data_IF_135665292859
#
_entry.id   IF_135665292859
#
_cell.length_a   1.000
_cell.length_b   1.000
_cell.length_c   1.000
_cell.angle_alpha   90.00
_cell.angle_beta   90.00
_cell.angle_gamma   90.00
#
_symmetry.space_group_name_H-M   'P 1'
#
loop_
_entity.id
_entity.type
_entity.pdbx_description
1 polymer ?
#
# COMPACT_ATOMS: atom_id res chain seq x y z
N UNK A 1 -15.47 -32.87 -16.04
CA UNK A 1 -15.95 -32.06 -15.04
C UNK A 1 -16.29 -32.43 -13.79
N UNK A 2 -16.14 -33.87 -13.60
CA UNK A 2 -15.57 -34.23 -11.93
C UNK A 2 -14.51 -34.29 -11.46
N UNK A 3 -13.45 -33.88 -12.00
CA UNK A 3 -12.18 -33.31 -11.21
C UNK A 3 -11.85 -31.79 -10.80
N UNK A 4 -12.58 -31.28 -11.37
CA UNK A 4 -12.43 -29.60 -11.36
C UNK A 4 -13.42 -29.71 -9.97
N UNK A 5 -14.31 -30.02 -9.48
CA UNK A 5 -14.86 -29.79 -8.39
C UNK A 5 -14.46 -30.39 -7.02
N UNK A 6 -13.36 -30.87 -7.28
CA UNK A 6 -12.46 -31.55 -5.82
C UNK A 6 -11.24 -30.58 -5.45
N UNK A 7 -10.93 -29.72 -6.41
CA UNK A 7 -9.59 -29.27 -6.08
C UNK A 7 -9.52 -27.65 -6.19
N UNK A 8 -11.01 -27.16 -6.13
CA UNK A 8 -11.67 -25.84 -5.74
C UNK A 8 -11.40 -25.15 -4.32
N UNK A 9 -11.55 -26.22 -3.32
CA UNK A 9 -11.61 -25.61 -2.02
C UNK A 9 -9.71 -25.47 -1.56
N UNK A 10 -9.09 -26.39 -2.36
CA UNK A 10 -7.70 -26.31 -2.02
C UNK A 10 -7.00 -25.24 -2.99
N UNK A 11 -7.80 -24.29 -3.74
CA UNK A 11 -7.02 -23.19 -4.74
C UNK A 11 -7.66 -22.24 -3.78
N UNK A 12 -8.57 -21.64 -3.28
CA UNK A 12 -8.93 -20.65 -2.59
C UNK A 12 -8.06 -20.70 -1.56
N UNK A 13 -7.65 -21.98 -0.40
CA UNK A 13 -6.20 -21.79 0.19
C UNK A 13 -5.38 -21.65 0.18
N UNK A 14 -4.81 -22.63 -1.30
CA UNK A 14 -3.39 -21.78 -1.36
C UNK A 14 -3.58 -20.24 -2.25
N UNK A 15 -4.43 -19.67 -2.51
CA UNK A 15 -4.24 -18.71 -2.99
C UNK A 15 -4.35 -18.00 -1.53
N UNK A 16 -4.46 -18.04 -0.90
CA UNK A 16 -4.78 -16.98 0.29
C UNK A 16 -3.39 -17.13 1.01
N UNK A 17 -2.55 -18.27 1.30
CA UNK A 17 -1.37 -18.46 1.57
C UNK A 17 -0.38 -17.85 0.57
N UNK A 18 -0.39 -18.00 -0.79
CA UNK A 18 0.76 -17.25 -1.80
C UNK A 18 0.31 -15.91 -1.24
N UNK A 19 -0.41 -15.43 -1.01
CA UNK A 19 -1.33 -14.13 -0.99
C UNK A 19 -0.17 -14.01 0.26
N UNK A 20 -0.78 -14.24 1.49
CA UNK A 20 0.28 -14.17 2.74
C UNK A 20 1.51 -13.84 2.79
N UNK A 21 2.20 -14.94 1.83
CA UNK A 21 3.52 -14.77 1.95
C UNK A 21 4.06 -13.47 0.83
N UNK A 22 3.24 -13.11 0.04
CA UNK A 22 3.74 -11.76 -0.85
C UNK A 22 3.20 -11.03 0.54
N UNK A 23 2.10 -10.56 0.80
CA UNK A 23 1.49 -9.41 1.75
C UNK A 23 2.61 -9.29 2.96
N UNK A 24 3.06 -10.50 4.31
CA UNK A 24 3.92 -10.49 4.80
C UNK A 24 5.63 -9.63 4.55
N UNK A 25 6.03 -10.42 2.61
CA UNK A 25 7.26 -9.98 2.51
C UNK A 25 7.24 -8.60 2.18
N UNK A 26 6.09 -7.63 1.52
CA UNK A 26 6.17 -6.58 0.64
C UNK A 26 5.85 -5.76 2.17
N UNK A 27 4.82 -5.80 3.30
CA UNK A 27 4.68 -5.25 4.51
C UNK A 27 6.15 -4.72 5.07
N UNK A 28 7.26 -6.04 5.34
CA UNK A 28 8.32 -5.45 5.74
C UNK A 28 9.21 -5.05 4.79
N UNK A 29 9.15 -5.10 3.60
CA UNK A 29 10.16 -4.47 2.63
C UNK A 29 9.25 -3.21 2.53
N UNK A 30 8.34 -2.74 2.61
CA UNK A 30 7.97 -1.41 2.77
C UNK A 30 8.22 -0.41 3.73
N UNK A 31 8.46 -1.27 5.32
CA UNK A 31 8.70 -0.55 6.39
C UNK A 31 10.31 -0.47 6.83
N UNK A 32 11.09 -1.47 6.25
CA UNK A 32 12.27 -1.80 6.11
C UNK A 32 13.35 -0.82 5.30
N UNK A 33 12.87 -0.66 4.23
CA UNK A 33 13.78 0.07 2.83
C UNK A 33 14.47 1.28 3.07
N UNK A 34 13.92 2.74 3.69
CA UNK A 34 14.13 3.53 4.17
C UNK A 34 15.17 3.31 5.24
N UNK A 35 15.17 2.81 5.88
CA UNK A 35 16.50 2.50 7.26
C UNK A 35 17.44 2.27 6.29
N UNK A 36 17.10 0.95 5.34
CA UNK A 36 18.16 0.14 4.79
C UNK A 36 19.09 0.85 3.99
N UNK A 37 18.54 2.07 2.95
CA UNK A 37 19.00 2.96 2.50
C UNK A 37 19.51 3.88 3.01
N UNK A 38 20.08 3.92 4.28
CA UNK A 38 20.07 4.79 5.21
C UNK A 38 21.37 4.03 5.94
N UNK A 39 21.18 3.24 6.73
CA UNK A 39 22.09 2.48 7.19
C UNK A 39 23.38 1.95 6.09
N UNK A 40 22.47 0.88 5.67
CA UNK A 40 23.58 -0.05 5.04
C UNK A 40 23.94 0.31 3.07
N UNK A 41 23.01 1.27 2.61
CA UNK A 41 23.32 2.13 1.32
C UNK A 41 23.85 3.46 1.38
N UNK A 42 24.07 3.74 2.88
CA UNK A 42 24.90 5.32 3.09
C UNK A 42 23.97 6.25 2.15
N UNK A 43 22.68 6.39 1.81
CA UNK A 43 21.51 6.84 2.02
C UNK A 43 21.11 8.19 2.58
N UNK A 44 21.96 9.61 2.34
CA UNK A 44 21.18 10.56 2.90
C UNK A 44 19.48 11.18 2.54
N UNK A 45 19.10 11.93 3.57
CA UNK A 45 18.06 11.90 3.08
C UNK A 45 17.13 11.83 1.69
N UNK A 46 17.96 12.98 1.17
CA UNK A 46 17.52 13.44 -0.54
C UNK A 46 17.88 12.17 -1.27
N UNK A 47 18.68 11.36 -1.30
CA UNK A 47 18.72 9.84 -1.64
C UNK A 47 17.80 8.96 -1.37
N UNK A 48 17.58 9.07 -0.28
CA UNK A 48 16.10 7.82 0.05
C UNK A 48 15.08 8.82 -0.28
N UNK A 49 14.86 9.83 -0.48
CA UNK A 49 13.48 10.22 -1.42
C UNK A 49 13.73 9.74 -2.97
N UNK A 50 14.52 10.65 -3.83
CA UNK A 50 14.71 9.93 -5.04
C UNK A 50 14.88 8.09 -5.14
N UNK A 51 14.95 7.43 -4.40
CA UNK A 51 14.51 5.96 -4.48
C UNK A 51 13.12 5.76 -4.70
N UNK A 52 12.33 6.18 -3.67
CA UNK A 52 11.16 6.55 -3.52
C UNK A 52 10.27 6.84 -4.74
N UNK A 53 10.63 8.04 -5.55
CA UNK A 53 10.32 8.58 -6.45
C UNK A 53 10.52 7.54 -7.68
N UNK A 54 12.03 7.02 -8.11
CA UNK A 54 12.41 6.11 -9.18
C UNK A 54 11.65 4.95 -8.90
N UNK A 55 10.96 4.20 -7.54
CA UNK A 55 10.51 3.66 -7.85
C UNK A 55 9.08 3.32 -8.24
N UNK A 56 8.48 4.55 -8.14
CA UNK A 56 6.69 4.89 -8.20
C UNK A 56 6.75 5.56 -9.38
N UNK A 57 8.03 6.17 -10.17
CA UNK A 57 7.78 6.07 -11.41
C UNK A 57 7.90 4.57 -12.28
N UNK A 58 8.93 3.79 -11.81
CA UNK A 58 9.19 2.54 -12.70
C UNK A 58 8.05 1.55 -12.75
N UNK A 59 6.99 1.57 -10.97
CA UNK A 59 6.27 0.80 -10.87
C UNK A 59 4.86 1.40 -11.27
N UNK A 60 4.56 2.48 -11.72
CA UNK A 60 3.32 2.79 -12.69
C UNK A 60 4.21 1.98 -14.42
N UNK A 61 4.65 2.98 -14.59
CA UNK A 61 5.23 2.39 -16.19
C UNK A 61 5.10 0.57 -16.10
N UNK A 62 5.54 0.12 -15.46
CA UNK A 62 5.66 -1.42 -15.59
C UNK A 62 3.69 -1.90 -15.18
N UNK A 63 3.40 -1.56 -13.51
CA UNK A 63 1.83 -1.73 -14.01
C UNK A 63 0.86 -1.56 -15.16
N UNK A 64 1.31 -0.63 -15.64
CA UNK A 64 0.26 -0.57 -17.04
C UNK A 64 0.60 -1.26 -18.05
N UNK A 65 2.36 -1.68 -18.19
CA UNK A 65 2.69 -2.13 -19.18
C UNK A 65 2.66 -3.85 -19.28
N UNK A 66 2.37 -4.12 -17.87
CA UNK A 66 2.58 -5.59 -17.19
C UNK A 66 0.93 -5.99 -17.14
N UNK A 67 -0.36 -4.83 -16.58
CA UNK A 67 -1.73 -5.13 -16.99
C UNK A 67 -1.79 -5.40 -18.55
N UNK A 68 -1.57 -4.31 -19.69
CA UNK A 68 -2.06 -4.71 -20.59
C UNK A 68 -1.57 -5.93 -21.22
N UNK A 69 -0.15 -6.70 -20.82
CA UNK A 69 0.10 -7.71 -21.39
C UNK A 69 -0.54 -9.11 -20.97
N UNK A 70 -0.78 -8.85 -19.80
CA UNK A 70 -1.63 -10.01 -18.94
C UNK A 70 -2.56 -9.81 -19.81
N UNK A 71 -3.49 -8.56 -19.81
CA UNK A 71 -4.87 -8.81 -20.17
C UNK A 71 -5.02 -9.46 -22.24
N UNK A 72 -3.09 -9.71 -22.44
CA UNK A 72 -3.74 -10.79 -23.56
C UNK A 72 -3.23 -12.24 -23.40
N UNK A 73 -3.09 -12.51 -21.93
CA UNK A 73 -2.43 -14.01 -21.76
C UNK A 73 -4.23 -14.77 -21.44
N UNK A 74 -3.55 -16.12 -21.53
CA UNK A 74 -4.37 -16.73 -21.38
C UNK A 74 -4.23 -17.35 -19.62
N UNK A 75 -3.12 -16.92 -19.27
CA UNK A 75 -3.05 -17.98 -17.81
C UNK A 75 -2.58 -16.54 -17.04
N UNK A 76 -3.57 -15.88 -15.98
CA UNK A 76 -3.06 -15.09 -15.55
C UNK A 76 -2.32 -15.46 -14.19
N UNK A 77 -1.94 -17.23 -13.87
CA UNK A 77 -1.40 -17.40 -13.09
C UNK A 77 0.34 -16.74 -13.42
N UNK A 78 0.80 -16.94 -14.50
CA UNK A 78 2.17 -16.57 -14.91
C UNK A 78 2.40 -15.24 -14.34
N UNK A 79 1.58 -14.46 -14.47
CA UNK A 79 1.69 -12.99 -14.16
C UNK A 79 1.96 -12.88 -12.68
N UNK A 80 1.39 -13.76 -11.70
CA UNK A 80 1.78 -13.79 -9.92
C UNK A 80 3.28 -14.15 -9.93
N UNK A 81 3.74 -15.41 -10.77
CA UNK A 81 4.27 -15.78 -10.50
C UNK A 81 5.52 -15.86 -11.24
N UNK A 82 5.54 -14.55 -11.68
CA UNK A 82 6.16 -13.44 -12.62
C UNK A 82 6.95 -12.29 -11.51
N UNK A 83 6.02 -11.94 -11.12
CA UNK A 83 5.89 -10.71 -10.04
C UNK A 83 6.33 -11.37 -8.55
N UNK A 84 6.03 -12.50 -8.42
CA UNK A 84 6.33 -12.93 -6.86
C UNK A 84 8.38 -13.39 -6.92
N UNK A 85 8.55 -13.59 -8.48
CA UNK A 85 9.88 -14.61 -8.06
C UNK A 85 10.57 -12.94 -8.64
N UNK A 86 10.43 -11.80 -9.56
CA UNK A 86 11.01 -10.53 -9.57
C UNK A 86 10.84 -10.02 -7.98
N UNK A 87 9.91 -10.13 -7.48
CA UNK A 87 10.21 -9.68 -5.48
C UNK A 87 11.07 -10.25 -5.18
N UNK A 88 11.45 -12.23 -5.27
CA UNK A 88 12.26 -12.71 -4.32
C UNK A 88 13.71 -12.11 -5.26
N UNK A 89 13.64 -12.24 -6.58
CA UNK A 89 15.48 -11.39 -6.77
C UNK A 89 15.43 -9.91 -6.25
N UNK A 90 14.38 -9.30 -6.55
CA UNK A 90 14.66 -7.64 -5.73
C UNK A 90 15.25 -7.81 -4.18
N UNK A 91 14.15 -8.79 -3.26
CA UNK A 91 14.66 -9.11 -1.94
C UNK A 91 16.58 -10.01 -2.14
N UNK A 92 16.55 -10.49 -2.88
CA UNK A 92 17.92 -10.67 -2.61
C UNK A 92 19.19 -10.65 -3.22
N UNK A 93 18.39 -9.50 -4.09
CA UNK A 93 19.31 -8.24 -4.98
C UNK A 93 19.92 -7.26 -3.15
N UNK A 94 19.24 -7.20 -2.65
CA UNK A 94 18.80 -6.35 -1.18
C UNK A 94 19.84 -6.50 -0.24
N UNK A 95 19.32 -8.62 -0.17
CA UNK A 95 20.44 -9.03 0.74
C UNK A 95 21.89 -8.96 0.59
N UNK A 96 22.15 -8.45 -0.20
CA UNK A 96 23.91 -8.96 -0.94
C UNK A 96 24.45 -7.69 -1.68
N UNK A 97 23.74 -6.62 -1.73
CA UNK A 97 24.09 -5.21 -2.63
C UNK A 97 23.93 -4.13 -1.67
N UNK A 98 25.19 -3.74 -1.04
CA UNK A 98 25.06 -2.50 -0.26
C UNK A 98 25.24 -1.03 -1.29
N UNK A 99 26.02 -0.95 -2.48
CA UNK A 99 25.74 0.27 -3.67
C UNK A 99 24.44 0.67 -3.99
N UNK A 100 24.43 1.98 -3.26
CA UNK A 100 23.01 2.64 -3.72
C UNK A 100 22.13 2.63 -5.12
N UNK A 101 23.46 3.21 -6.18
CA UNK A 101 23.04 3.11 -7.60
C UNK A 101 22.78 1.48 -8.06
N UNK A 102 23.02 0.69 -7.74
CA UNK A 102 22.36 -0.76 -7.79
C UNK A 102 21.28 -1.26 -6.96
N UNK A 103 20.90 -0.74 -5.63
CA UNK A 103 19.65 -0.78 -4.96
C UNK A 103 18.52 -0.09 -5.33
N UNK A 104 18.98 0.84 -6.41
CA UNK A 104 18.05 2.08 -6.62
C UNK A 104 17.58 1.05 -7.80
N UNK A 105 18.20 1.02 -8.80
CA UNK A 105 17.59 -0.28 -9.57
C UNK A 105 16.92 -1.30 -9.40
N UNK A 106 17.77 -2.30 -8.66
CA UNK A 106 16.95 -3.60 -8.52
C UNK A 106 15.43 -3.22 -7.66
N UNK A 107 15.35 -2.29 -6.80
CA UNK A 107 14.31 -2.07 -5.99
C UNK A 107 13.40 -1.24 -7.21
N UNK A 108 13.87 0.13 -8.31
CA UNK A 108 12.77 0.06 -8.78
C UNK A 108 12.19 -1.02 -10.23
N UNK A 109 13.15 -1.37 -10.67
CA UNK A 109 13.02 -2.30 -11.74
C UNK A 109 11.89 -3.71 -11.40
N UNK A 110 13.00 -4.26 -10.10
CA UNK A 110 12.24 -5.62 -10.21
C UNK A 110 11.13 -5.25 -8.55
N UNK A 111 11.45 -4.29 -7.53
CA UNK A 111 10.31 -4.25 -6.55
C UNK A 111 9.34 -3.78 -7.07
N UNK A 112 9.60 -3.01 -8.32
CA UNK A 112 7.92 -2.60 -9.29
C UNK A 112 7.39 -3.42 -10.29
N UNK A 113 8.07 -4.39 -10.27
CA UNK A 113 7.68 -5.96 -11.28
C UNK A 113 7.05 -6.86 -10.15
N UNK A 114 7.08 -6.32 -9.17
CA UNK A 114 6.66 -7.32 -7.81
C UNK A 114 5.45 -6.44 -7.22
N UNK A 115 5.25 -5.45 -7.44
CA UNK A 115 4.13 -4.73 -7.07
C UNK A 115 3.12 -4.79 -8.02
N UNK A 116 3.46 -5.61 -9.00
CA UNK A 116 1.73 -5.42 -10.44
C UNK A 116 1.35 -7.06 -9.15
N UNK A 117 2.32 -7.76 -8.68
CA UNK A 117 1.36 -9.07 -7.65
C UNK A 117 -0.27 -8.58 -7.26
N UNK A 118 -0.26 -7.83 -6.52
CA UNK A 118 -1.29 -7.29 -6.28
C UNK A 118 -2.70 -7.16 -7.03
N UNK A 119 -2.46 -5.87 -8.06
CA UNK A 119 -3.20 -6.13 -8.71
C UNK A 119 -3.92 -7.06 -9.55
N UNK A 120 -3.07 -8.43 -9.77
CA UNK A 120 -2.95 -9.44 -10.69
C UNK A 120 -3.90 -10.53 -9.72
N UNK A 121 -3.42 -10.67 -8.25
CA UNK A 121 -4.40 -11.36 -7.63
C UNK A 121 -5.59 -11.13 -7.20
N UNK A 122 -5.92 -9.80 -7.09
CA UNK A 122 -7.63 -9.48 -7.48
C UNK A 122 -8.34 -9.74 -8.24
N UNK A 123 -7.87 -9.53 -9.36
CA UNK A 123 -7.91 -10.03 -10.96
C UNK A 123 -8.49 -11.50 -10.89
N UNK A 124 -7.50 -12.37 -10.53
CA UNK A 124 -7.20 -13.93 -10.30
C UNK A 124 -8.47 -14.30 -9.65
N UNK A 125 -8.40 -13.53 -8.36
CA UNK A 125 -9.68 -14.09 -7.21
C UNK A 125 -10.51 -13.58 -7.77
N UNK A 126 -11.22 -12.61 -8.56
CA UNK A 126 -12.57 -12.48 -9.39
C UNK A 126 -12.96 -13.81 -10.41
N UNK A 127 -11.69 -14.03 -11.63
CA UNK A 127 -11.84 -14.87 -12.45
C UNK A 127 -12.01 -15.91 -11.87
N UNK A 128 -11.20 -16.65 -10.96
CA UNK A 128 -11.68 -18.06 -9.93
C UNK A 128 -13.28 -18.06 -9.60
N UNK A 129 -13.46 -16.96 -8.68
CA UNK A 129 -15.12 -16.77 -8.10
C UNK A 129 -16.14 -16.95 -9.23
N UNK A 130 -15.60 -16.34 -10.92
CA UNK A 130 -16.74 -16.35 -11.73
C UNK A 130 -17.00 -17.91 -12.20
N UNK A 131 -15.66 -18.95 -11.98
CA UNK A 131 -15.65 -19.83 -12.90
C UNK A 131 -16.22 -21.06 -11.47
N UNK A 132 -16.02 -20.66 -9.88
CA UNK A 132 -16.52 -21.42 -9.22
C UNK A 132 -18.32 -21.40 -8.73
N UNK A 133 -18.41 -20.11 -9.50
CA UNK A 133 -19.53 -20.25 -9.08
C UNK A 133 -20.04 -19.28 -7.33
N UNK A 134 -18.88 -18.78 -6.91
CA UNK A 134 -19.01 -18.09 -5.60
C UNK A 134 -18.82 -16.41 -5.65
N UNK A 135 -19.26 -15.97 -4.23
CA UNK A 135 -19.82 -14.51 -4.46
C UNK A 135 -18.33 -14.12 -4.73
N UNK A 136 -18.42 -13.10 -5.76
CA UNK A 136 -16.98 -12.42 -5.94
C UNK A 136 -16.57 -11.35 -4.85
N UNK A 137 -17.41 -11.41 -4.20
CA UNK A 137 -17.08 -10.21 -3.01
C UNK A 137 -16.42 -11.27 -1.68
N UNK A 138 -16.72 -12.31 -1.94
CA UNK A 138 -16.48 -13.31 -0.74
C UNK A 138 -15.04 -13.37 -1.26
N UNK A 139 -14.29 -13.34 -2.17
CA UNK A 139 -13.23 -13.75 -3.34
C UNK A 139 -12.44 -13.07 -3.09
N UNK A 140 -12.75 -11.68 -3.25
CA UNK A 140 -12.13 -10.07 -3.13
C UNK A 140 -11.83 -9.90 -1.94
N UNK A 141 -12.55 -10.14 -1.05
CA UNK A 141 -12.91 -9.75 0.88
C UNK A 141 -11.47 -10.76 1.17
N UNK A 142 -11.50 -11.65 0.93
CA UNK A 142 -10.75 -12.85 1.85
C UNK A 142 -8.95 -12.55 1.21
N UNK A 143 -9.17 -11.98 -0.06
CA UNK A 143 -7.33 -11.59 -0.64
C UNK A 143 -7.29 -10.41 0.37
N UNK A 144 -8.17 -9.34 0.33
CA UNK A 144 -7.61 -8.44 0.94
C UNK A 144 -7.83 -8.35 2.52
N UNK A 145 -8.31 -9.84 3.41
CA UNK A 145 -8.25 -9.57 4.54
C UNK A 145 -6.55 -10.16 4.79
N UNK A 146 -6.19 -10.96 3.83
CA UNK A 146 -4.04 -11.74 4.43
C UNK A 146 -4.06 -10.40 3.90
N UNK A 147 -3.80 -9.31 2.98
CA UNK A 147 -3.16 -8.03 2.76
C UNK A 147 -3.44 -7.01 4.49
N UNK A 148 -4.35 -7.03 4.66
CA UNK A 148 -4.54 -6.70 6.11
C UNK A 148 -3.84 -7.29 6.89
N UNK A 149 -3.42 -8.60 7.46
CA UNK A 149 -2.96 -9.53 7.84
C UNK A 149 -1.52 -9.29 8.02
N UNK A 150 -0.95 -8.92 6.90
CA UNK A 150 0.00 -9.00 6.32
C UNK A 150 1.07 -7.69 6.71
N UNK A 151 0.07 -6.51 6.90
CA UNK A 151 0.15 -5.39 7.46
C UNK A 151 0.12 -5.01 8.84
N UNK A 152 -0.63 -6.20 9.64
CA UNK A 152 -0.52 -6.13 11.40
C UNK A 152 0.77 -6.77 11.35
N UNK A 153 1.23 -8.25 10.75
CA UNK A 153 1.84 -8.65 11.73
C UNK A 153 3.40 -8.36 10.44
N UNK A 154 3.31 -7.93 9.44
CA UNK A 154 4.65 -7.87 8.99
C UNK A 154 5.67 -7.09 9.43
N UNK A 155 5.01 -5.86 9.38
CA UNK A 155 6.40 -4.53 10.34
C UNK A 155 6.67 -5.39 11.65
N UNK A 156 6.04 -5.57 12.79
CA UNK A 156 6.49 -5.70 13.75
C UNK A 156 7.56 -6.66 13.52
N UNK A 157 7.39 -8.31 13.40
CA UNK A 157 7.96 -9.28 13.05
C UNK A 157 9.21 -8.93 12.38
N UNK A 158 8.96 -8.22 10.95
CA UNK A 158 10.11 -8.03 10.09
C UNK A 158 10.98 -6.93 10.90
N UNK A 159 10.74 -6.13 11.94
CA UNK A 159 11.63 -5.28 12.88
C UNK A 159 12.16 -5.89 13.67
N UNK A 160 11.56 -6.67 14.19
CA UNK A 160 12.20 -7.76 15.32
C UNK A 160 13.31 -8.62 15.08
N UNK A 161 12.83 -9.22 13.84
CA UNK A 161 13.93 -10.23 13.54
C UNK A 161 15.10 -9.04 12.63
N UNK A 162 14.99 -8.23 11.83
CA UNK A 162 16.40 -7.38 11.62
C UNK A 162 16.83 -7.00 12.67
N UNK A 163 16.45 -6.85 14.06
CA UNK A 163 17.20 -6.62 15.42
C UNK A 163 18.41 -7.70 16.01
N UNK A 164 18.15 -9.00 15.56
CA UNK A 164 18.06 -10.13 15.51
C UNK A 164 19.15 -10.66 14.63
N UNK A 165 18.91 -10.52 13.45
CA UNK A 165 19.63 -10.82 12.33
C UNK A 165 20.60 -9.98 11.21
N UNK A 166 19.90 -9.00 11.81
CA UNK A 166 20.87 -7.98 10.33
C UNK A 166 19.51 -7.99 9.02
N UNK A 167 20.36 -6.95 8.02
CA UNK A 167 20.04 -6.49 7.19
C UNK A 167 19.56 -7.72 6.17
N UNK A 168 20.91 -8.31 5.69
CA UNK A 168 21.18 -9.64 5.14
C UNK A 168 20.18 -10.88 5.00
N UNK A 169 20.66 -11.10 5.99
CA UNK A 169 19.56 -12.11 6.50
C UNK A 169 17.96 -11.84 6.63
N UNK A 170 17.36 -10.52 6.99
CA UNK A 170 16.16 -10.33 6.94
C UNK A 170 15.68 -10.51 4.95
N UNK A 171 16.19 -9.58 4.40
CA UNK A 171 15.84 -9.71 2.79
C UNK A 171 16.07 -11.20 2.53
N UNK A 172 17.45 -11.91 2.87
CA UNK A 172 17.22 -13.35 2.17
C UNK A 172 15.98 -14.48 2.46
N UNK A 173 15.56 -14.34 4.08
CA UNK A 173 14.17 -14.45 4.25
C UNK A 173 13.11 -14.51 3.38
N UNK A 174 13.03 -12.67 3.32
CA UNK A 174 12.01 -12.49 2.29
C UNK A 174 12.16 -12.66 0.40
N UNK A 175 13.14 -12.77 0.14
CA UNK A 175 13.61 -13.49 -0.86
C UNK A 175 12.86 -15.12 -1.13
N UNK A 176 13.40 -15.93 -0.02
CA UNK A 176 12.62 -16.88 0.29
C UNK A 176 11.26 -17.41 0.34
N UNK A 177 10.59 -16.38 1.12
CA UNK A 177 9.03 -16.11 1.15
C UNK A 177 8.43 -16.03 -0.13
N UNK A 178 8.65 -14.38 -0.72
CA UNK A 178 8.28 -14.57 -2.19
C UNK A 178 8.49 -16.07 -3.25
N UNK A 179 9.56 -16.61 -3.03
CA UNK A 179 9.62 -18.04 -3.67
C UNK A 179 8.83 -18.75 -3.57
N UNK A 180 8.38 -18.87 -2.15
CA UNK A 180 7.51 -19.89 -1.67
C UNK A 180 5.70 -19.42 -2.49
N UNK A 181 5.53 -17.95 -2.52
CA UNK A 181 4.54 -17.28 -2.88
C UNK A 181 4.37 -17.71 -4.86
N UNK A 182 5.88 -17.97 -5.37
CA UNK A 182 6.08 -17.93 -6.41
C UNK A 182 5.67 -19.89 -6.85
N UNK A 183 6.38 -20.31 -6.22
CA UNK A 183 6.03 -21.90 -5.93
C UNK A 183 4.32 -22.44 -5.92
N UNK A 184 4.02 -21.68 -4.92
CA UNK A 184 2.41 -21.86 -4.45
C UNK A 184 1.18 -21.40 -5.95
N UNK A 185 2.15 -20.57 -5.85
CA UNK A 185 1.35 -19.61 -7.42
C UNK A 185 1.43 -20.64 -8.79
N UNK A 186 2.60 -21.14 -8.84
CA UNK A 186 2.84 -21.99 -10.53
C UNK A 186 2.33 -23.10 -10.07
N UNK A 187 2.40 -23.96 -9.25
CA UNK A 187 2.27 -25.60 -9.14
C UNK A 187 0.91 -25.91 -8.74
N UNK A 188 0.63 -24.94 -7.84
CA UNK A 188 -1.45 -25.23 -6.69
C UNK A 188 -2.10 -24.42 -7.38
N UNK A 189 -1.74 -23.61 -7.92
CA UNK A 189 -3.13 -22.57 -8.00
C UNK A 189 -3.48 -23.02 -9.87
N UNK A 190 -5.04 -22.93 -9.61
CA UNK A 190 -5.63 -23.96 -10.95
C UNK A 190 -5.21 -22.98 -12.68
N UNK A 191 -5.42 -23.53 -13.37
CA UNK A 191 -5.42 -22.41 -14.83
C UNK A 191 -7.06 -21.71 -14.96
N UNK A 192 -7.01 -20.37 -15.12
CA UNK A 192 -8.50 -20.06 -15.09
C UNK A 192 -8.30 -19.25 -16.41
N UNK A 193 -9.32 -19.54 -17.65
CA UNK A 193 -9.63 -19.03 -18.89
C UNK A 193 -10.77 -17.81 -17.96
N UNK A 194 -9.93 -16.73 -19.17
CA UNK A 194 -10.56 -15.43 -18.71
C UNK A 194 -11.42 -15.16 -19.35
N UNK A 195 -12.68 -14.23 -18.77
CA UNK A 195 -13.29 -13.79 -19.48
C UNK A 195 -13.31 -12.34 -19.95
N UNK A 196 -13.18 -11.85 -20.91
CA UNK A 196 -13.21 -10.82 -21.75
C UNK A 196 -13.92 -9.39 -21.38
N UNK A 197 -13.62 -8.37 -20.58
CA UNK A 197 -14.74 -7.23 -20.38
C UNK A 197 -14.51 -6.59 -21.17
N UNK A 198 -15.61 -6.12 -22.25
CA UNK A 198 -15.24 -4.52 -22.60
C UNK A 198 -14.55 -3.61 -22.39
N UNK A 199 -13.49 -2.56 -22.84
CA UNK A 199 -12.32 -1.72 -22.42
C UNK A 199 -13.76 -0.16 -22.65
N UNK A 200 -13.88 0.40 -21.83
CA UNK A 200 -14.45 1.61 -21.78
C UNK A 200 -13.22 2.61 -21.82
N UNK A 201 -14.09 3.61 -22.91
CA UNK A 201 -12.74 4.84 -23.30
C UNK A 201 -12.57 5.84 -22.02
N UNK A 202 -11.52 5.88 -21.43
CA UNK A 202 -10.67 6.19 -20.46
C UNK A 202 -10.73 7.84 -20.75
N UNK A 203 -11.10 8.52 -21.81
CA UNK A 203 -11.36 10.03 -21.76
C UNK A 203 -12.72 10.15 -21.90
N UNK A 204 -13.91 9.57 -22.43
CA UNK A 204 -15.20 9.94 -21.97
C UNK A 204 -15.79 9.55 -20.35
N UNK A 205 -15.23 8.85 -19.86
CA UNK A 205 -15.21 8.32 -18.76
C UNK A 205 -14.44 9.79 -17.69
N UNK A 206 -13.74 10.21 -17.93
CA UNK A 206 -12.44 11.33 -17.22
C UNK A 206 -13.84 13.10 -17.63
N UNK A 207 -14.15 12.95 -18.65
CA UNK A 207 -15.33 14.12 -19.01
C UNK A 207 -16.38 13.85 -18.29
N UNK A 208 -17.25 12.97 -17.77
CA UNK A 208 -18.55 12.68 -16.89
C UNK A 208 -17.68 12.92 -15.40
N UNK A 209 -17.02 13.14 -14.74
CA UNK A 209 -16.52 13.31 -13.39
C UNK A 209 -17.15 14.86 -12.82
N UNK A 210 -17.66 14.99 -11.95
CA UNK A 210 -18.08 16.01 -11.73
C UNK A 210 -16.99 16.97 -10.42
N UNK A 211 -17.04 18.09 -10.98
CA UNK A 211 -15.93 19.17 -9.86
C UNK A 211 -15.91 18.57 -8.81
N UNK A 212 -16.78 18.20 -7.95
CA UNK A 212 -17.01 17.71 -6.60
C UNK A 212 -16.54 16.27 -6.31
N UNK A 213 -16.31 15.51 -6.96
CA UNK A 213 -15.59 14.18 -7.30
C UNK A 213 -13.82 14.69 -7.41
N UNK A 214 -13.91 15.61 -8.73
CA UNK A 214 -11.87 15.64 -8.60
C UNK A 214 -11.48 16.34 -6.96
N UNK A 215 -12.73 16.76 -6.27
CA UNK A 215 -11.95 17.86 -4.93
C UNK A 215 -11.82 16.75 -3.79
N UNK A 216 -12.93 15.54 -4.31
CA UNK A 216 -12.14 14.36 -2.86
C UNK A 216 -11.50 13.69 -3.30
N UNK A 217 -11.18 13.22 -4.76
CA UNK A 217 -9.52 13.21 -5.13
C UNK A 217 -8.14 13.55 -4.77
N UNK A 218 -8.48 14.74 -5.22
CA UNK A 218 -7.13 15.77 -4.12
C UNK A 218 -7.26 15.85 -3.39
N UNK A 219 -8.63 16.06 -2.59
CA UNK A 219 -7.89 15.54 -1.02
C UNK A 219 -7.55 13.71 -0.33
N UNK A 220 -8.10 12.79 -1.27
CA UNK A 220 -7.70 11.66 -0.99
C UNK A 220 -6.12 11.63 -1.32
N UNK A 221 -5.89 12.25 -2.31
CA UNK A 221 -4.20 12.22 -2.93
C UNK A 221 -3.52 12.84 -1.36
N UNK A 222 -4.11 13.85 -0.96
CA UNK A 222 -3.27 15.11 -0.22
C UNK A 222 -3.13 13.71 0.81
N UNK A 223 -3.96 13.61 1.68
CA UNK A 223 -3.87 12.55 2.64
C UNK A 223 -2.98 11.43 2.36
N UNK A 224 -2.87 10.88 0.88
CA UNK A 224 -2.10 8.98 1.04
C UNK A 224 -0.73 10.00 0.57
N UNK A 225 -0.43 11.30 0.31
CA UNK A 225 1.19 11.68 0.09
C UNK A 225 1.42 11.70 1.79
N UNK A 226 0.76 12.82 2.49
CA UNK A 226 1.01 12.55 3.74
C UNK A 226 1.13 11.79 4.67
N UNK A 227 0.22 10.39 4.52
CA UNK A 227 1.09 8.96 4.88
C UNK A 227 2.12 8.36 4.18
N UNK A 228 2.18 8.26 3.08
CA UNK A 228 3.15 8.06 2.31
C UNK A 228 4.92 8.46 2.99
N UNK A 229 5.00 9.93 2.99
CA UNK A 229 5.42 10.88 4.23
C UNK A 229 5.92 9.94 4.99
N UNK A 230 5.12 9.83 6.12
CA UNK A 230 5.08 9.02 7.50
C UNK A 230 5.37 7.89 7.04
N UNK A 231 5.25 7.24 6.47
CA UNK A 231 5.29 5.15 6.23
C UNK A 231 7.21 5.69 6.01
N UNK A 232 7.69 6.84 4.90
CA UNK A 232 8.93 6.90 4.81
C UNK A 232 10.17 6.92 5.80
N UNK A 233 9.62 8.26 6.31
CA UNK A 233 10.34 9.24 7.25
C UNK A 233 10.17 8.64 9.23
N UNK A 234 9.29 7.43 9.51
CA UNK A 234 8.76 6.83 10.66
C UNK A 234 10.10 6.37 11.28
N UNK A 235 10.78 5.50 10.34
CA UNK A 235 11.87 4.52 10.84
C UNK A 235 13.30 5.35 11.26
N UNK A 236 13.49 6.04 10.04
CA UNK A 236 14.44 7.12 10.56
C UNK A 236 14.86 7.95 11.15
N UNK A 237 13.36 8.58 11.73
CA UNK A 237 12.82 9.50 12.62
C UNK A 237 12.99 9.09 13.94
N UNK A 238 12.70 7.66 14.43
CA UNK A 238 12.52 7.29 15.45
C UNK A 238 13.66 6.74 15.48
N UNK A 239 14.74 6.46 14.87
CA UNK A 239 15.93 5.61 15.01
C UNK A 239 17.37 6.39 15.29
N UNK A 240 17.18 7.38 14.35
CA UNK A 240 18.26 8.51 13.90
C UNK A 240 18.22 9.67 14.49
N UNK A 241 17.12 10.28 14.66
CA UNK A 241 16.61 11.29 15.13
C UNK A 241 16.35 11.28 16.76
N UNK A 242 15.44 10.33 17.46
CA UNK A 242 14.95 9.71 18.26
C UNK A 242 15.71 8.72 19.29
N UNK A 243 16.69 7.78 18.68
CA UNK A 243 17.49 7.18 19.46
C UNK A 243 16.81 5.99 19.97
N UNK A 244 15.50 5.99 19.11
CA UNK A 244 14.45 4.77 19.70
C UNK A 244 14.60 3.21 18.70
N UNK A 245 14.71 2.37 19.70
CA UNK A 245 14.75 0.57 18.63
C UNK A 245 14.19 0.74 17.55
N UNK A 246 15.02 0.64 16.48
CA UNK A 246 13.74 -0.38 15.07
C UNK A 246 12.78 -1.28 15.34
N UNK A 247 12.82 -1.73 17.05
CA UNK A 247 11.25 -2.87 17.45
C UNK A 247 10.04 -2.32 17.64
N UNK A 248 10.83 -0.96 17.91
CA UNK A 248 9.71 -0.07 18.76
C UNK A 248 8.93 -0.02 17.47
N UNK A 249 9.74 0.77 16.07
CA UNK A 249 9.03 1.28 14.85
C UNK A 249 8.24 0.26 14.32
N UNK A 250 8.18 -0.91 14.23
CA UNK A 250 7.51 -2.35 13.87
C UNK A 250 6.26 -2.08 15.16
N UNK A 251 6.56 -2.04 16.35
CA UNK A 251 5.36 -2.07 17.33
C UNK A 251 4.58 -0.76 16.40
N UNK A 252 4.29 0.43 16.72
CA UNK A 252 4.14 0.94 16.22
C UNK A 252 3.44 1.13 15.22
N UNK A 253 3.63 0.88 14.06
CA UNK A 253 3.09 0.27 12.33
C UNK A 253 2.13 -0.83 12.79
N UNK A 254 2.43 -1.85 13.60
CA UNK A 254 1.68 -2.87 14.09
C UNK A 254 0.72 -2.64 14.90
N UNK A 255 0.66 -1.72 15.59
CA UNK A 255 -0.36 -1.11 16.66
C UNK A 255 -1.34 -0.57 15.60
N UNK A 256 -0.98 0.75 14.77
CA UNK A 256 -1.90 1.31 13.88
C UNK A 256 -2.68 0.14 12.76
N UNK A 257 -2.11 -0.81 12.28
CA UNK A 257 -3.09 -1.34 11.61
C UNK A 257 -3.48 -2.79 12.57
N UNK A 258 -3.62 -2.74 13.89
CA UNK A 258 -4.07 -3.60 14.43
C UNK A 258 -5.35 -3.07 14.79
N UNK A 259 -5.73 -1.89 15.28
CA UNK A 259 -6.11 -0.71 15.54
C UNK A 259 -7.16 -0.46 14.50
N UNK A 260 -6.75 -0.20 13.72
CA UNK A 260 -7.45 -0.09 12.09
C UNK A 260 -8.41 -0.99 11.67
N UNK A 261 -8.03 -2.10 12.06
CA UNK A 261 -9.01 -3.50 11.48
C UNK A 261 -10.53 -3.38 12.20
N UNK A 262 -10.54 -2.68 13.63
CA UNK A 262 -12.02 -2.69 14.54
C UNK A 262 -12.51 -2.06 13.92
N UNK A 263 -11.74 -0.81 13.79
CA UNK A 263 -12.39 0.91 13.29
C UNK A 263 -13.15 0.67 11.76
N UNK A 264 -12.25 -0.10 11.22
CA UNK A 264 -12.93 0.22 9.61
C UNK A 264 -14.51 -0.69 9.73
N UNK A 265 -15.07 -1.48 11.12
CA UNK A 265 -15.91 -2.38 11.23
C UNK A 265 -16.58 -1.39 11.74
N UNK A 266 -16.52 -0.59 12.80
CA UNK A 266 -16.88 0.78 13.00
C UNK A 266 -17.31 1.94 12.14
N UNK A 267 -16.34 1.99 11.22
CA UNK A 267 -16.57 3.52 10.64
C UNK A 267 -18.17 3.38 9.64
N UNK A 268 -18.39 2.30 9.25
CA UNK A 268 -19.66 2.06 8.63
C UNK A 268 -20.96 2.22 9.27
N UNK A 269 -20.99 1.67 10.35
CA UNK A 269 -21.63 1.92 11.38
C UNK A 269 -22.12 3.93 12.00
N UNK A 270 -20.78 3.72 12.08
CA UNK A 270 -20.23 5.49 12.56
C UNK A 270 -21.14 6.73 11.27
N UNK A 271 -20.41 6.09 10.20
CA UNK A 271 -20.81 6.91 8.46
C UNK A 271 -22.79 6.68 8.30
N UNK A 272 -23.58 5.67 9.22
CA UNK A 272 -24.41 5.86 8.73
C UNK A 272 -25.30 6.56 9.79
N UNK A 273 -25.00 7.13 10.87
CA UNK A 273 -25.43 8.36 12.10
C UNK A 273 -24.55 9.76 12.08
N UNK A 274 -24.00 9.63 11.55
CA UNK A 274 -22.49 10.98 11.54
C UNK A 274 -22.99 11.71 10.20
N UNK A 275 -22.84 10.81 8.88
CA UNK A 275 -22.73 10.82 7.34
C UNK A 275 -21.49 10.90 7.03
N UNK A 276 -20.91 10.48 5.73
CA UNK A 276 -20.17 10.05 5.40
C UNK A 276 -18.92 11.28 5.00
N UNK A 277 -19.21 12.40 4.65
CA UNK A 277 -18.81 13.60 4.21
C UNK A 277 -18.22 14.14 5.88
N UNK A 278 -19.07 14.20 7.27
CA UNK A 278 -18.90 14.67 8.10
C UNK A 278 -17.86 13.87 8.82
N UNK A 279 -17.61 12.67 8.17
CA UNK A 279 -16.62 11.77 9.04
C UNK A 279 -15.18 11.82 8.16
N UNK A 280 -15.30 12.18 6.84
CA UNK A 280 -14.17 12.44 6.09
C UNK A 280 -13.62 13.39 6.60
N UNK A 281 -14.41 14.68 6.57
CA UNK A 281 -13.96 15.86 7.05
C UNK A 281 -13.17 15.93 8.39
N UNK A 282 -13.90 15.11 9.39
CA UNK A 282 -13.08 15.22 10.47
C UNK A 282 -12.04 14.09 10.73
N UNK A 283 -12.05 13.20 9.86
CA UNK A 283 -10.69 12.74 9.79
C UNK A 283 -9.39 13.30 8.90
N UNK A 284 -9.55 14.31 8.33
CA UNK A 284 -8.68 14.92 7.91
C UNK A 284 -7.97 15.87 9.15
N UNK A 285 -9.23 16.21 9.67
CA UNK A 285 -8.76 17.25 11.19
C UNK A 285 -8.05 16.76 12.07
N UNK A 286 -8.45 15.38 11.92
CA UNK A 286 -7.62 14.26 13.01
C UNK A 286 -6.15 13.95 12.47
N UNK A 287 -5.90 14.07 11.11
CA UNK A 287 -4.86 13.46 10.62
C UNK A 287 -3.69 14.71 10.58
N UNK A 288 -4.90 15.95 10.46
CA UNK A 288 -3.94 17.35 10.44
C UNK A 288 -2.87 17.34 12.24
N UNK A 289 -4.19 17.15 12.91
CA UNK A 289 -3.54 17.08 14.41
C UNK A 289 -2.52 15.91 14.44
N UNK A 290 -2.48 14.77 14.30
CA UNK A 290 -1.67 13.55 14.26
C UNK A 290 -0.34 14.16 14.06
N UNK A 291 -0.51 14.86 12.81
CA UNK A 291 1.21 15.30 12.09
C UNK A 291 2.02 16.81 12.96
N UNK A 292 0.69 17.41 13.26
CA UNK A 292 1.42 18.57 14.02
C UNK A 292 2.35 18.01 15.31
N UNK A 293 1.19 16.80 16.08
CA UNK A 293 1.57 16.05 17.06
C UNK A 293 3.05 15.52 16.83
N UNK A 294 3.32 14.65 15.89
CA UNK A 294 4.36 14.16 15.73
C UNK A 294 6.01 14.80 15.81
N UNK A 295 6.10 15.40 15.61
CA UNK A 295 7.04 16.37 15.47
C UNK A 295 7.61 16.64 17.47
N UNK A 296 6.76 16.99 18.13
CA UNK A 296 6.98 16.49 19.69
C UNK A 296 7.20 15.46 20.24
N UNK A 297 7.19 14.45 19.65
CA UNK A 297 8.07 13.23 20.17
C UNK A 297 9.05 12.58 20.81
N UNK A 298 9.08 12.54 22.00
CA UNK A 298 10.16 12.34 22.88
C UNK A 298 10.26 11.46 23.18
N UNK A 299 9.59 10.06 23.35
CA UNK A 299 9.57 8.94 23.98
C UNK A 299 8.39 8.15 22.66
N UNK A 300 8.96 6.46 23.29
CA UNK A 300 8.16 5.43 22.47
C UNK A 300 6.60 5.87 22.74
N UNK A 301 6.45 5.34 24.36
CA UNK A 301 5.09 5.84 24.58
C UNK A 301 4.04 6.87 24.18
N UNK A 302 4.24 7.85 24.01
CA UNK A 302 3.78 8.65 23.30
C UNK A 302 4.06 8.51 21.76
N UNK A 303 4.86 7.76 21.19
CA UNK A 303 4.38 7.53 19.68
C UNK A 303 3.25 6.46 19.76
N UNK A 304 3.50 5.83 20.47
CA UNK A 304 2.29 4.82 20.78
C UNK A 304 1.18 4.59 20.34
N UNK A 305 0.92 6.01 21.27
CA UNK A 305 -0.59 6.65 21.93
C UNK A 305 -0.89 7.60 20.68
N UNK A 306 -0.30 7.73 20.08
CA UNK A 306 -0.25 8.91 18.47
C UNK A 306 -0.86 7.39 17.71
N UNK A 307 -0.38 6.25 17.70
CA UNK A 307 -1.28 5.03 16.97
C UNK A 307 -2.98 5.09 16.64
N UNK A 308 -3.21 5.66 18.12
CA UNK A 308 -4.62 5.74 17.94
C UNK A 308 -5.16 6.31 17.25
N UNK A 309 -5.01 8.17 17.56
CA UNK A 309 -5.18 8.98 16.56
C UNK A 309 -4.86 8.44 14.67
N UNK A 310 -3.87 8.30 14.59
CA UNK A 310 -3.35 7.50 13.19
C UNK A 310 -4.49 6.40 12.99
N UNK A 311 -4.45 5.65 13.37
CA UNK A 311 -5.71 4.70 13.05
C UNK A 311 -7.07 4.88 12.45
N UNK A 312 -7.62 5.60 13.73
CA UNK A 312 -9.18 6.52 13.01
C UNK A 312 -8.98 7.14 12.49
N UNK A 313 -8.08 8.05 11.39
CA UNK A 313 -8.40 8.84 10.52
C UNK A 313 -8.01 7.69 9.08
N UNK A 314 -7.15 6.38 9.17
CA UNK A 314 -6.59 6.12 8.45
C UNK A 314 -7.68 5.31 7.81
N UNK A 315 -8.60 4.67 9.08
CA UNK A 315 -9.54 3.91 9.09
C UNK A 315 -10.61 4.20 7.93
N UNK A 316 -10.89 5.52 8.44
CA UNK A 316 -12.10 6.71 7.40
C UNK A 316 -11.57 6.91 6.15
N UNK A 317 -10.24 7.36 6.00
CA UNK A 317 -9.79 7.67 4.68
C UNK A 317 -9.22 7.07 3.64
N UNK A 318 -9.22 5.48 3.91
CA UNK A 318 -8.86 4.67 3.16
C UNK A 318 -10.60 4.23 2.48
N UNK A 319 -11.29 3.82 3.57
CA UNK A 319 -12.46 3.17 3.17
C UNK A 319 -13.46 4.30 2.19
N UNK A 320 -13.65 5.55 3.22
CA UNK A 320 -14.88 6.05 2.79
C UNK A 320 -14.74 7.05 1.57
N UNK A 321 -13.71 7.98 1.26
CA UNK A 321 -13.80 8.59 -0.43
C UNK A 321 -14.27 7.19 -0.93
N UNK A 322 -13.76 6.08 -1.46
CA UNK A 322 -13.95 5.30 -2.43
C UNK A 322 -15.42 5.00 -2.44
N UNK A 323 -15.89 5.14 -1.69
CA UNK A 323 -17.73 4.62 -1.62
C UNK A 323 -18.27 6.31 -1.97
N UNK A 324 -18.18 7.32 -1.40
CA UNK A 324 -18.32 8.62 -1.96
C UNK A 324 -18.44 8.66 -3.85
N UNK A 325 -16.98 8.47 -3.93
CA UNK A 325 -16.69 8.26 -5.71
C UNK A 325 -17.30 7.88 -6.58
N UNK A 326 -17.79 6.78 -5.87
CA UNK A 326 -18.85 5.48 -6.52
C UNK A 326 -20.02 6.11 -6.84
N UNK A 327 -20.44 6.74 -5.49
CA UNK A 327 -22.27 6.84 -5.35
C UNK A 327 -22.26 8.46 -6.44
N UNK A 328 -20.74 9.09 -6.94
CA UNK A 328 -20.31 10.18 -7.71
C UNK A 328 -20.64 9.75 -9.28
N UNK A 329 -20.73 8.92 -9.45
CA UNK A 329 -20.32 8.37 -10.86
C UNK A 329 -21.71 7.33 -11.09
N UNK A 330 -22.78 7.45 -11.88
CA UNK A 330 -23.64 6.44 -11.64
C UNK A 330 -23.34 5.49 -12.70
N UNK A 331 -23.48 4.51 -12.78
CA UNK A 331 -22.97 3.70 -13.76
C UNK A 331 -21.63 2.97 -14.06
N UNK A 332 -20.89 4.06 -13.44
CA UNK A 332 -19.30 3.62 -13.57
C UNK A 332 -18.21 2.93 -12.25
N UNK A 333 -19.16 2.06 -11.59
CA UNK A 333 -18.32 1.83 -10.49
C UNK A 333 -16.76 1.35 -10.41
N UNK A 334 -16.64 0.79 -11.96
CA UNK A 334 -15.25 0.53 -12.71
C UNK A 334 -14.42 1.57 -12.45
N UNK A 335 -14.82 2.88 -13.41
CA UNK A 335 -14.62 4.00 -13.49
C UNK A 335 -13.90 4.66 -12.04
N UNK A 336 -14.59 4.95 -11.36
CA UNK A 336 -14.82 5.48 -9.91
C UNK A 336 -13.61 4.60 -9.07
N UNK A 337 -13.66 3.04 -9.41
CA UNK A 337 -12.48 2.89 -8.18
C UNK A 337 -11.10 2.89 -9.49
N UNK A 338 -11.37 3.33 -10.64
CA UNK A 338 -9.85 3.05 -10.75
C UNK A 338 -9.03 4.70 -10.95
N UNK A 339 -10.34 5.19 -10.72
CA UNK A 339 -9.73 7.01 -10.06
C UNK A 339 -9.49 7.20 -8.79
N UNK A 340 -9.81 6.34 -8.00
CA UNK A 340 -9.65 6.45 -6.42
C UNK A 340 -8.46 5.91 -6.41
N UNK A 341 -8.12 4.81 -7.29
CA UNK A 341 -6.96 3.71 -6.96
C UNK A 341 -5.90 4.48 -8.11
N UNK A 342 -5.67 5.35 -9.17
CA UNK A 342 -4.98 6.55 -9.20
C UNK A 342 -4.25 7.15 -8.58
N UNK A 343 -4.86 7.38 -6.81
CA UNK A 343 -4.65 8.31 -6.19
C UNK A 343 -3.48 7.79 -5.23
N UNK A 344 -3.18 6.39 -5.20
CA UNK A 344 -1.77 5.88 -4.23
C UNK A 344 -0.89 5.96 -5.29
N UNK A 345 -0.31 5.39 -6.70
CA UNK A 345 0.58 5.97 -7.74
C UNK A 345 1.03 7.35 -7.38
N UNK A 346 0.17 8.38 -7.36
CA UNK A 346 0.56 9.53 -7.50
C UNK A 346 1.03 9.88 -6.39
N UNK A 347 0.17 9.74 -5.40
CA UNK A 347 0.78 10.03 -3.59
C UNK A 347 2.35 9.66 -3.37
N UNK A 348 2.30 8.33 -3.82
CA UNK A 348 3.82 7.55 -3.63
C UNK A 348 4.80 7.88 -4.13
N UNK A 349 4.71 9.24 -5.55
CA UNK A 349 5.45 9.68 -6.28
C UNK A 349 6.12 10.89 -5.93
N UNK A 350 4.71 11.48 -4.67
CA UNK A 350 4.77 12.73 -4.11
C UNK A 350 5.32 12.75 -3.03
N UNK A 351 4.85 11.57 -1.91
CA UNK A 351 5.89 11.62 -0.82
C UNK A 351 7.32 10.90 -0.72
N UNK A 352 7.45 10.09 -1.87
CA UNK A 352 9.18 10.19 -1.95
C UNK A 352 9.95 11.63 -2.06
N UNK A 353 9.38 11.62 -3.13
CA UNK A 353 9.98 13.56 -3.53
C UNK A 353 10.14 14.49 -2.36
N UNK A 354 8.87 14.91 -1.52
CA UNK A 354 8.41 15.91 -1.16
C UNK A 354 9.37 15.13 0.50
N UNK A 355 9.49 14.09 0.88
CA UNK A 355 10.17 13.44 1.96
C UNK A 355 11.89 13.41 1.44
N UNK A 356 12.23 13.38 0.54
CA UNK A 356 13.33 13.86 0.08
C UNK A 356 14.08 14.95 0.51
N UNK A 357 12.85 16.38 -0.16
CA UNK A 357 13.18 17.52 -0.23
C UNK A 357 13.71 18.04 1.04
N UNK A 358 11.84 17.73 1.78
CA UNK A 358 12.22 18.57 3.72
C UNK A 358 13.24 17.73 4.67
N UNK A 359 12.85 16.68 3.87
CA UNK A 359 14.27 15.80 5.47
C UNK A 359 15.54 16.07 4.81
N UNK A 360 16.00 16.64 3.61
CA UNK A 360 17.20 17.03 3.19
C UNK A 360 17.59 18.77 4.07
N UNK A 361 16.35 19.04 4.33
CA UNK A 361 16.51 20.55 4.67
C UNK A 361 16.05 20.40 6.12
N UNK A 362 15.89 19.95 6.70
CA UNK A 362 14.94 20.06 8.31
C UNK A 362 15.29 18.88 8.84
N UNK A 363 15.70 17.98 8.65
CA UNK A 363 15.78 16.70 8.91
C UNK A 363 14.36 15.45 8.80
N UNK A 364 13.71 14.64 9.05
CA UNK A 364 12.68 13.68 9.44
C UNK A 364 11.44 14.24 10.03
N UNK A 365 11.85 15.14 11.11
CA UNK A 365 10.95 16.03 11.92
C UNK A 365 9.91 16.96 11.10
N UNK A 366 10.67 17.34 9.90
CA UNK A 366 10.20 18.06 9.18
C UNK A 366 9.51 18.17 8.53
N UNK A 367 9.07 16.77 8.12
CA UNK A 367 8.21 15.84 7.14
C UNK A 367 6.93 15.80 7.47
N UNK A 368 6.55 16.02 8.55
CA UNK A 368 5.47 15.83 9.48
C UNK A 368 4.58 17.20 9.40
N UNK A 369 5.66 18.14 9.61
CA UNK A 369 4.47 19.54 9.17
C UNK A 369 4.23 19.55 7.64
N UNK A 370 5.15 19.14 7.10
CA UNK A 370 4.40 18.93 5.53
C UNK A 370 3.09 18.04 5.49
N UNK A 371 3.15 17.10 6.35
CA UNK A 371 1.96 15.90 6.25
C UNK A 371 0.80 16.98 6.86
N UNK A 372 1.28 17.92 8.24
CA UNK A 372 0.24 19.06 8.91
C UNK A 372 -0.37 19.76 7.51
N UNK A 373 0.54 20.21 6.72
CA UNK A 373 -0.19 21.06 5.82
C UNK A 373 -0.73 20.80 4.68
N UNK A 374 -0.67 19.48 4.00
CA UNK A 374 -1.44 18.25 3.38
C UNK A 374 -2.56 18.37 3.86
N UNK A 375 -2.50 17.03 5.12
CA UNK A 375 -4.11 17.34 5.65
C UNK A 375 -4.85 18.57 5.99
N UNK A 376 -4.33 19.50 5.95
CA UNK A 376 -5.17 20.82 6.16
C UNK A 376 -5.35 21.40 4.86
N UNK A 377 -4.83 21.08 3.39
CA UNK A 377 -5.06 21.07 2.30
C UNK A 377 -6.10 20.45 2.05
N UNK A 378 -6.23 19.16 2.47
CA UNK A 378 -7.37 17.92 2.55
C UNK A 378 -8.71 18.49 2.93
N UNK A 379 -8.84 19.16 3.84
CA UNK A 379 -9.75 19.19 4.50
C UNK A 379 -10.21 20.97 4.16
N UNK A 380 -9.71 21.91 3.07
CA UNK A 380 -10.04 23.08 3.07
C UNK A 380 -10.71 22.62 1.63
N UNK A 381 -9.88 21.06 0.46
CA UNK A 381 -10.71 20.89 -0.11
C UNK A 381 -12.24 20.24 -0.26
N UNK A 382 -12.32 19.58 0.64
CA UNK A 382 -13.42 18.59 1.51
C UNK A 382 -14.99 19.53 1.89
N UNK A 383 -14.00 20.82 2.46
CA UNK A 383 -14.71 22.01 2.61
C UNK A 383 -15.75 23.40 1.44
N UNK A 384 -14.63 23.15 0.22
CA UNK A 384 -14.88 23.57 -0.78
C UNK A 384 -15.80 22.88 -2.07
N UNK A 385 -15.72 21.68 -1.53
CA UNK A 385 -16.49 20.28 -2.40
C UNK A 385 -18.24 19.95 -2.13
N UNK A 386 -18.20 20.91 -0.56
CA UNK A 386 -19.69 20.84 -0.20
C UNK A 386 -20.29 22.33 -0.94
N UNK A 387 -19.62 23.38 -1.35
CA UNK A 387 -20.25 24.75 -2.05
C UNK A 387 -20.20 24.20 -3.49
N UNK A 388 -19.79 23.41 -3.91
CA UNK A 388 -19.67 22.78 -5.81
C UNK A 388 -20.74 21.35 -5.62
#
# INVERSE_FOLDING_TARGET
MTTVRTTIPRASGVLGAATACYALAMSVFGTTTSLFLADEAGAGPGRVGLYFVLSAVVSVGLGLTVGRWSDRLTDRRNVLVMAALAGAAGAGGFALVRQYALVCAIGALLGGLAQTYASQVFAYARELSEITGRSLTRGTASVRAVFSAGWVLGPPAGLFLLTRTGFGALYAGLAALLLLAALLARWVLPRVPRAHAPATSLRDALNQVPRRTWLLLGAATAVNVADGMYLIALAPYATHELGLSATLVGLLAGTCAALEIPLLIGVGRLAGRLGEERLVRGAAVLAAGFFVLMPFAASGPYLLLLQVPNALWTAVLVSLPMVLVQREIPGGAGTAAALFSATFPVAQLLSGGLTGLVAAHSGYRGTFWCGAALSALAWVLLRARRKA
#
